data_IF_212191555189
#
_entry.id   IF_212191555189
#
_cell.length_a   1.000
_cell.length_b   1.000
_cell.length_c   1.000
_cell.angle_alpha   90.00
_cell.angle_beta   90.00
_cell.angle_gamma   90.00
#
_symmetry.space_group_name_H-M   'P 1'
#
loop_
_entity.id
_entity.type
_entity.pdbx_description
1 polymer ?
#
# COMPACT_ATOMS: atom_id res chain seq x y z
N UNK A 1 -19.39 -33.15 9.15
CA UNK A 1 -17.95 -33.15 9.31
C UNK A 1 -17.23 -31.68 8.23
N UNK A 2 -16.75 -30.80 8.57
CA UNK A 2 -15.95 -29.96 7.71
C UNK A 2 -14.48 -30.00 7.97
N UNK A 3 -13.78 -31.46 6.82
CA UNK A 3 -12.73 -31.55 6.86
C UNK A 3 -12.02 -30.11 6.83
N UNK A 4 -10.51 -30.50 6.80
CA UNK A 4 -9.72 -29.75 6.50
C UNK A 4 -9.31 -28.46 6.78
N UNK A 5 -9.98 -27.63 7.68
CA UNK A 5 -9.06 -26.05 8.00
C UNK A 5 -7.69 -26.27 8.77
N UNK A 6 -7.39 -27.46 9.40
CA UNK A 6 -6.78 -27.54 10.55
C UNK A 6 -5.60 -27.46 10.06
N UNK A 7 -4.72 -28.08 8.93
CA UNK A 7 -3.95 -28.72 7.93
C UNK A 7 -3.39 -27.45 6.58
N UNK A 8 -4.31 -26.58 6.59
CA UNK A 8 -3.43 -25.56 5.50
C UNK A 8 -2.83 -24.16 6.02
N UNK A 9 -1.61 -24.10 5.82
CA UNK A 9 -1.65 -22.67 7.05
C UNK A 9 -1.83 -21.33 5.78
N UNK A 10 -3.27 -21.18 5.74
CA UNK A 10 -3.90 -19.87 4.72
C UNK A 10 -3.62 -19.33 5.39
N UNK A 11 -2.80 -18.10 4.99
CA UNK A 11 -2.77 -16.81 5.16
C UNK A 11 -3.76 -16.09 4.67
N UNK A 12 -4.62 -14.84 5.79
CA UNK A 12 -5.27 -13.98 5.35
C UNK A 12 -5.40 -13.59 4.07
N UNK A 13 -4.10 -13.03 3.53
CA UNK A 13 -4.02 -12.73 2.17
C UNK A 13 -4.94 -13.92 0.86
N UNK A 14 -5.05 -14.84 1.39
CA UNK A 14 -5.28 -15.98 0.16
C UNK A 14 -6.56 -15.84 0.83
N UNK A 15 -7.15 -16.06 1.91
CA UNK A 15 -8.86 -15.84 2.34
C UNK A 15 -9.09 -14.33 1.51
N UNK A 16 -8.55 -13.31 1.63
CA UNK A 16 -8.63 -12.11 0.68
C UNK A 16 -8.97 -12.35 -0.65
N UNK A 17 -7.84 -13.09 -0.94
CA UNK A 17 -8.13 -13.46 -2.80
C UNK A 17 -8.79 -13.92 -3.15
N UNK A 18 -9.06 -14.84 -2.25
CA UNK A 18 -10.07 -15.84 -3.05
C UNK A 18 -11.24 -15.30 -2.71
N UNK A 19 -11.85 -14.71 -1.66
CA UNK A 19 -13.34 -14.05 -1.22
C UNK A 19 -13.16 -12.63 -2.43
N UNK A 20 -12.31 -12.28 -2.45
CA UNK A 20 -12.51 -11.17 -3.90
C UNK A 20 -12.65 -11.44 -5.29
N UNK A 21 -12.58 -13.05 -5.38
CA UNK A 21 -12.81 -13.30 -6.76
C UNK A 21 -13.78 -14.31 -6.57
N UNK A 22 -14.83 -14.36 -5.78
CA UNK A 22 -15.58 -15.14 -5.83
C UNK A 22 -16.79 -13.85 -5.48
N UNK A 23 -16.44 -12.78 -5.11
CA UNK A 23 -17.58 -11.88 -4.88
C UNK A 23 -17.46 -10.72 -5.65
N UNK A 24 -16.18 -10.41 -6.90
CA UNK A 24 -16.33 -9.45 -7.59
C UNK A 24 -17.01 -9.91 -9.32
N UNK A 25 -17.52 -9.43 -10.05
CA UNK A 25 -17.72 -9.57 -11.32
C UNK A 25 -17.59 -8.39 -11.92
N UNK A 26 -16.63 -8.72 -13.47
CA UNK A 26 -15.41 -10.01 -13.59
C UNK A 26 -14.99 -9.96 -12.22
N UNK A 27 -14.03 -11.43 -12.59
CA UNK A 27 -13.39 -12.04 -11.89
C UNK A 27 -11.88 -10.77 -12.03
N UNK A 28 -11.28 -10.69 -10.88
CA UNK A 28 -10.36 -9.23 -11.27
C UNK A 28 -8.86 -10.30 -11.20
N UNK A 29 -8.34 -9.36 -12.01
CA UNK A 29 -6.83 -10.04 -12.71
C UNK A 29 -5.87 -9.74 -11.53
N UNK A 30 -6.36 -8.63 -10.43
CA UNK A 30 -5.23 -9.02 -9.52
C UNK A 30 -6.22 -8.27 -8.45
N UNK A 31 -6.42 -8.95 -7.15
CA UNK A 31 -6.81 -9.40 -6.36
C UNK A 31 -6.63 -8.15 -4.85
N UNK A 32 -5.19 -7.27 -5.37
CA UNK A 32 -4.57 -6.77 -4.47
C UNK A 32 -4.72 -5.52 -5.56
N UNK A 33 -4.76 -5.13 -6.29
CA UNK A 33 -4.69 -3.94 -7.14
C UNK A 33 -4.69 -2.51 -6.42
N UNK A 34 -3.77 -1.84 -6.29
CA UNK A 34 -3.65 -0.66 -5.66
C UNK A 34 -4.87 0.91 -5.88
N UNK A 35 -5.41 1.54 -5.62
CA UNK A 35 -6.29 2.49 -6.14
C UNK A 35 -5.13 4.40 -5.90
N UNK A 36 -4.36 4.17 -7.00
CA UNK A 36 -3.61 5.19 -6.99
C UNK A 36 -4.81 6.26 -6.80
N UNK A 37 -5.63 6.91 -8.07
CA UNK A 37 -6.54 7.87 -7.59
C UNK A 37 -6.92 8.10 -6.23
N UNK A 38 -7.33 7.69 -5.22
CA UNK A 38 -7.56 7.32 -4.28
C UNK A 38 -5.82 7.79 -3.33
N UNK A 39 -5.24 7.11 -3.34
CA UNK A 39 -4.33 7.72 -2.24
C UNK A 39 -3.54 8.94 -2.98
N UNK A 40 -3.68 9.11 -3.82
CA UNK A 40 -3.23 10.40 -4.53
C UNK A 40 -4.06 11.51 -4.27
N UNK A 41 -5.56 11.42 -3.96
CA UNK A 41 -6.77 12.25 -3.86
C UNK A 41 -6.49 12.59 -2.03
N UNK A 42 -5.72 11.83 -1.07
CA UNK A 42 -5.36 12.08 0.50
C UNK A 42 -4.81 13.15 0.56
N UNK A 43 -4.55 13.84 1.96
CA UNK A 43 -3.98 14.84 2.18
C UNK A 43 -2.55 14.08 2.33
N UNK A 44 -1.77 14.50 2.23
CA UNK A 44 -0.13 14.18 1.78
C UNK A 44 -0.03 13.14 3.15
N UNK A 45 0.14 13.66 4.44
CA UNK A 45 0.35 12.37 5.80
C UNK A 45 -0.69 11.57 5.69
N UNK A 46 -1.38 11.03 4.73
CA UNK A 46 -2.22 9.99 4.75
C UNK A 46 -1.74 9.50 3.49
N UNK A 47 -1.76 10.06 2.61
CA UNK A 47 -0.94 9.78 1.39
C UNK A 47 0.30 9.31 1.61
N UNK A 48 1.37 9.59 2.28
CA UNK A 48 2.39 9.00 2.84
C UNK A 48 2.45 8.15 3.72
N UNK A 49 1.28 7.86 5.15
CA UNK A 49 1.25 6.33 5.73
C UNK A 49 0.64 5.79 5.13
N UNK A 50 -0.58 5.75 4.30
CA UNK A 50 -1.41 4.28 3.77
C UNK A 50 -0.34 4.19 2.48
N UNK A 51 0.24 4.52 1.59
CA UNK A 51 1.45 4.32 0.91
C UNK A 51 2.46 3.58 1.46
N UNK A 52 2.91 4.14 2.77
CA UNK A 52 3.83 2.73 2.83
C UNK A 52 3.61 2.16 3.50
N UNK A 53 2.29 1.90 3.90
CA UNK A 53 1.76 0.71 4.80
C UNK A 53 1.22 -0.39 3.91
N UNK A 54 0.79 0.00 2.52
CA UNK A 54 0.61 -0.86 1.55
C UNK A 54 1.91 -1.54 0.76
N UNK A 55 3.16 -0.43 1.18
CA UNK A 55 4.06 -1.32 0.52
C UNK A 55 4.43 -2.22 1.07
N UNK A 56 4.73 -2.02 2.23
CA UNK A 56 5.07 -3.37 3.13
C UNK A 56 3.84 -4.34 2.43
N UNK A 57 2.70 -4.42 3.05
CA UNK A 57 1.43 -5.28 2.70
C UNK A 57 1.69 -6.09 1.60
N UNK A 58 2.39 -5.33 0.41
CA UNK A 58 2.34 -5.78 -1.06
C UNK A 58 3.87 -6.19 -1.12
N UNK A 59 4.91 -6.33 -0.59
CA UNK A 59 6.21 -6.76 -0.49
C UNK A 59 5.93 -8.50 0.49
N UNK A 60 4.75 -8.46 1.64
CA UNK A 60 4.64 -9.81 2.04
C UNK A 60 3.81 -10.86 1.47
N UNK A 61 3.06 -10.08 0.79
CA UNK A 61 2.30 -10.93 -0.27
C UNK A 61 2.87 -11.50 -1.36
N UNK A 62 3.82 -11.06 -2.02
CA UNK A 62 4.76 -11.08 -3.28
C UNK A 62 5.68 -12.16 -3.01
N UNK A 63 6.16 -11.86 -1.84
CA UNK A 63 7.17 -13.61 -1.03
C UNK A 63 6.40 -14.62 -1.00
N UNK A 64 5.12 -14.62 -0.96
CA UNK A 64 4.22 -15.83 -0.75
C UNK A 64 2.88 -16.21 -2.14
N UNK A 65 2.89 -15.23 -2.91
CA UNK A 65 2.39 -15.34 -4.01
C UNK A 65 2.95 -16.40 -5.04
N UNK A 66 1.62 -16.75 -5.79
CA UNK A 66 2.26 -17.76 -7.36
C UNK A 66 2.64 -17.06 -8.17
N UNK A 67 3.61 -16.81 -8.89
CA UNK A 67 4.47 -16.46 -10.10
C UNK A 67 3.83 -15.95 -11.10
N UNK A 68 2.47 -16.35 -11.48
CA UNK A 68 1.31 -15.69 -12.65
C UNK A 68 0.83 -14.31 -11.94
N UNK A 69 0.80 -14.20 -10.51
CA UNK A 69 0.04 -12.74 -9.95
C UNK A 69 1.44 -12.04 -9.21
N UNK A 70 2.58 -12.46 -9.41
CA UNK A 70 3.53 -11.32 -9.19
C UNK A 70 3.90 -10.14 -10.14
N UNK A 71 3.90 -10.07 -11.51
CA UNK A 71 3.88 -9.02 -12.28
C UNK A 71 3.42 -8.09 -11.90
N UNK A 72 2.02 -8.13 -11.98
CA UNK A 72 0.99 -7.61 -11.25
C UNK A 72 1.30 -6.69 -10.12
N UNK A 73 1.39 -7.88 -9.19
CA UNK A 73 1.84 -6.97 -8.02
C UNK A 73 3.10 -6.05 -7.53
N UNK A 74 4.13 -6.51 -8.68
CA UNK A 74 5.18 -5.75 -8.89
C UNK A 74 5.12 -4.92 -9.17
N UNK A 75 4.62 -4.46 -10.64
CA UNK A 75 4.43 -3.26 -11.08
C UNK A 75 3.99 -1.90 -9.94
N UNK A 76 2.67 -2.90 -9.44
CA UNK A 76 1.38 -1.97 -8.36
C UNK A 76 2.71 -1.46 -6.98
N UNK A 77 3.82 -2.15 -6.40
CA UNK A 77 4.53 -2.15 -5.37
C UNK A 77 5.76 -1.18 -6.26
N UNK A 78 6.06 -1.19 -7.36
CA UNK A 78 7.49 -0.20 -7.97
C UNK A 78 6.76 1.17 -8.08
N UNK A 79 5.18 0.98 -8.83
CA UNK A 79 4.50 2.35 -8.39
C UNK A 79 4.22 3.01 -6.78
N UNK A 80 3.80 2.03 -5.96
CA UNK A 80 3.46 2.53 -4.87
C UNK A 80 5.02 2.88 -4.33
N UNK A 81 6.31 2.01 -3.94
CA UNK A 81 7.58 2.82 -3.74
C UNK A 81 7.83 3.74 -3.98
N UNK A 82 7.74 4.35 -5.45
CA UNK A 82 7.76 5.63 -5.88
C UNK A 82 7.41 7.06 -5.55
N UNK A 83 5.75 6.29 -5.45
CA UNK A 83 4.96 7.57 -4.79
C UNK A 83 5.28 7.66 -3.15
N UNK A 84 5.27 6.46 -2.18
CA UNK A 84 5.86 6.06 -1.29
C UNK A 84 7.12 7.59 -0.44
N UNK A 85 7.82 7.52 -1.34
CA UNK A 85 9.12 8.43 -1.35
C UNK A 85 8.98 9.52 -1.80
N UNK A 86 8.43 10.30 -2.84
CA UNK A 86 7.84 11.34 -3.21
C UNK A 86 6.87 11.89 -1.61
N UNK A 87 6.10 10.98 -1.62
CA UNK A 87 5.36 11.44 -0.33
C UNK A 87 6.53 12.14 0.91
N UNK A 88 6.94 11.81 1.01
CA UNK A 88 7.87 11.14 2.52
C UNK A 88 8.91 12.43 2.13
N UNK A 89 9.51 12.97 1.39
CA UNK A 89 10.43 13.74 0.42
C UNK A 89 9.31 14.82 1.21
N UNK A 90 8.30 15.49 0.60
CA UNK A 90 7.66 15.95 0.27
C UNK A 90 7.19 16.69 1.71
N UNK A 91 6.57 15.37 2.45
CA UNK A 91 6.38 16.02 4.26
C UNK A 91 7.70 16.42 4.57
N UNK A 92 8.95 15.81 4.63
CA UNK A 92 9.70 16.25 5.56
C UNK A 92 10.04 17.99 5.14
N UNK A 93 10.33 17.97 3.75
CA UNK A 93 10.68 19.95 3.44
C UNK A 93 9.02 20.37 4.00
N UNK A 94 8.20 20.00 3.86
CA UNK A 94 6.98 21.47 4.52
C UNK A 94 7.41 20.81 6.13
N UNK A 95 7.58 20.00 6.82
CA UNK A 95 8.28 19.69 8.27
C UNK A 95 9.33 20.58 8.30
N UNK A 96 10.51 20.48 7.73
CA UNK A 96 11.84 21.85 7.78
C UNK A 96 11.11 23.21 7.41
N UNK A 97 10.05 23.38 6.01
CA UNK A 97 9.99 24.90 6.44
C UNK A 97 8.68 25.32 7.72
N UNK A 98 8.29 24.55 8.21
CA UNK A 98 7.62 24.93 9.44
C UNK A 98 8.86 25.56 10.88
N UNK A 99 9.70 24.96 10.74
CA UNK A 99 11.08 24.70 11.65
C UNK A 99 11.78 26.44 11.36
N UNK A 100 11.99 26.75 10.43
CA UNK A 100 12.65 27.81 9.81
C UNK A 100 11.99 29.16 10.13
N UNK A 101 10.34 28.49 9.84
CA UNK A 101 9.76 29.70 9.66
C UNK A 101 9.49 30.46 10.93
N UNK A 102 9.10 29.68 11.90
CA UNK A 102 9.14 29.86 13.61
C UNK A 102 10.09 30.71 13.85
N UNK A 103 11.54 30.34 13.59
CA UNK A 103 12.98 31.46 14.45
C UNK A 103 13.24 32.65 13.72
N UNK A 104 11.75 33.45 12.62
CA UNK A 104 12.11 35.06 12.40
C UNK A 104 11.36 36.08 13.00
N UNK A 105 10.59 35.90 13.94
CA UNK A 105 10.12 36.44 14.47
C UNK A 105 9.80 37.56 15.76
N UNK A 106 11.06 37.41 16.49
CA UNK A 106 11.48 37.67 17.59
C UNK A 106 13.13 38.81 17.62
N UNK A 107 13.04 39.71 16.70
CA UNK A 107 13.44 40.93 16.72
C UNK A 107 12.95 42.55 16.82
N UNK A 108 12.09 43.07 18.35
CA UNK A 108 12.14 43.84 17.88
C UNK A 108 12.31 44.61 19.48
#
# INVERSE_FOLDING_TARGET
>A
TTPDWTNVQTTVWEVIAELVSVTTKPKPRNAFSVDFPLLESLPLMNSMLASGALVRMLQEISKKSPAAQDKLILNDLQRLTSMHLICFTTASEHFREYEEGEGGGDKQ
#
